data_IF_339822802263
#
_entry.id   IF_339822802263
#
_cell.length_a   1.000
_cell.length_b   1.000
_cell.length_c   1.000
_cell.angle_alpha   90.00
_cell.angle_beta   90.00
_cell.angle_gamma   90.00
#
_symmetry.space_group_name_H-M   'P 1'
#
loop_
_entity.id
_entity.type
_entity.pdbx_description
1 polymer ?
#
# COMPACT_ATOMS: atom_id res chain seq x y z
N UNK A 1 -11.61 -6.92 -9.52
CA UNK A 1 -10.81 -6.37 -8.40
C UNK A 1 -8.76 -6.50 -8.94
N UNK A 2 -8.93 -6.94 -10.01
CA UNK A 2 -6.99 -6.59 -10.42
C UNK A 2 -6.62 -5.05 -10.39
N UNK A 3 -7.92 -4.03 -10.83
CA UNK A 3 -7.65 -2.94 -11.34
C UNK A 3 -7.53 -2.40 -9.84
N UNK A 4 -8.12 -2.83 -8.76
CA UNK A 4 -7.87 -1.99 -7.14
C UNK A 4 -6.48 -2.84 -6.84
N UNK A 5 -6.09 -3.79 -7.35
CA UNK A 5 -4.80 -4.23 -6.53
C UNK A 5 -3.91 -3.44 -7.40
N UNK A 6 -3.92 -2.93 -8.74
CA UNK A 6 -2.87 -2.38 -9.68
C UNK A 6 -2.76 -0.73 -8.86
N UNK A 7 -3.86 -0.27 -8.42
CA UNK A 7 -4.03 1.36 -7.93
C UNK A 7 -3.47 1.16 -6.26
N UNK A 8 -3.58 -0.12 -5.36
CA UNK A 8 -3.08 -0.15 -4.33
C UNK A 8 -1.04 -0.29 -4.57
N UNK A 9 -0.74 -0.85 -5.58
CA UNK A 9 0.76 -0.34 -5.54
C UNK A 9 1.51 0.60 -6.33
N UNK A 10 0.11 1.15 -7.00
CA UNK A 10 0.75 2.14 -7.28
C UNK A 10 0.65 3.23 -6.01
N UNK A 11 0.39 3.29 -4.98
CA UNK A 11 -0.41 4.06 -4.39
C UNK A 11 1.11 3.86 -3.29
N UNK A 12 1.56 2.56 -2.98
CA UNK A 12 2.90 2.03 -1.83
C UNK A 12 3.73 2.63 -2.85
N UNK A 13 4.64 2.39 -4.07
CA UNK A 13 5.15 3.14 -4.72
C UNK A 13 5.79 4.26 -4.33
N UNK A 14 4.58 5.42 -4.93
CA UNK A 14 4.44 6.48 -4.28
C UNK A 14 4.61 7.00 -2.77
N UNK A 15 4.29 6.23 -2.00
CA UNK A 15 4.05 6.67 -0.72
C UNK A 15 5.73 5.98 -0.43
N UNK A 16 6.55 5.04 -0.70
CA UNK A 16 7.87 4.76 -0.98
C UNK A 16 8.75 5.53 -0.82
N UNK A 17 8.62 6.29 -2.12
CA UNK A 17 9.55 7.36 -2.46
C UNK A 17 9.30 8.50 -1.70
N UNK A 18 7.85 8.99 -1.69
CA UNK A 18 7.87 10.23 -0.62
C UNK A 18 8.61 9.78 0.75
N UNK A 19 8.48 8.87 0.89
CA UNK A 19 8.78 8.31 2.27
C UNK A 19 11.08 8.70 2.37
N UNK A 20 11.12 8.11 1.00
CA UNK A 20 12.65 8.12 0.96
C UNK A 20 13.63 9.92 1.00
N UNK A 21 12.43 10.52 0.91
CA UNK A 21 12.32 12.40 0.04
C UNK A 21 11.99 12.67 1.62
N UNK A 22 11.33 12.68 2.61
CA UNK A 22 10.69 13.13 3.82
C UNK A 22 11.72 13.08 4.65
N UNK A 23 12.20 14.43 5.54
CA UNK A 23 13.18 14.45 6.96
C UNK A 23 12.90 14.82 7.96
N UNK A 24 11.51 15.31 7.95
CA UNK A 24 10.69 15.33 9.07
C UNK A 24 10.36 14.35 9.82
N UNK A 25 9.88 13.79 11.24
CA UNK A 25 9.99 12.68 11.95
C UNK A 25 8.28 12.26 11.50
N UNK A 26 7.74 13.33 12.09
CA UNK A 26 6.18 13.58 12.28
C UNK A 26 5.32 12.67 10.30
N UNK A 27 5.89 13.49 9.75
CA UNK A 27 5.52 13.26 8.19
C UNK A 27 6.12 11.54 7.64
N UNK A 28 7.01 11.14 8.15
CA UNK A 28 7.64 9.68 7.94
C UNK A 28 6.90 8.80 8.93
N UNK A 29 6.69 9.10 10.19
CA UNK A 29 5.86 7.98 10.80
C UNK A 29 3.89 8.20 10.29
N UNK A 30 3.67 9.15 9.83
CA UNK A 30 2.56 9.28 9.02
C UNK A 30 2.35 8.56 7.82
N UNK A 31 3.06 8.56 6.87
CA UNK A 31 3.44 7.78 5.44
C UNK A 31 3.78 6.88 5.82
N UNK A 32 4.61 5.90 7.20
CA UNK A 32 4.92 4.67 7.35
C UNK A 32 3.08 3.76 7.98
N UNK A 33 3.16 5.00 8.65
CA UNK A 33 1.22 3.85 9.13
C UNK A 33 0.53 3.60 7.85
N UNK A 34 0.42 5.22 6.85
CA UNK A 34 -0.45 4.64 5.60
C UNK A 34 0.12 3.30 4.62
N UNK A 35 1.39 3.22 4.70
CA UNK A 35 2.23 2.05 4.06
C UNK A 35 1.50 0.89 4.79
N UNK A 36 1.20 0.74 6.16
CA UNK A 36 1.23 -0.25 6.95
C UNK A 36 0.09 -0.87 6.20
N UNK A 37 -1.22 0.27 5.90
CA UNK A 37 -2.73 0.33 6.15
C UNK A 37 -2.73 -0.57 4.66
N UNK A 38 -1.90 0.04 3.16
CA UNK A 38 -1.94 -0.28 2.44
C UNK A 38 -0.75 -1.96 1.88
N UNK A 39 -0.54 -2.19 2.42
CA UNK A 39 0.30 -3.07 2.36
C UNK A 39 -0.84 -4.26 2.89
N UNK A 40 -1.58 -3.92 4.44
CA UNK A 40 -2.65 -4.66 4.94
C UNK A 40 -3.75 -5.17 3.76
N UNK A 41 -4.34 -4.02 3.00
CA UNK A 41 -5.64 -4.16 2.10
C UNK A 41 -5.35 -4.89 0.76
N UNK A 42 -3.81 -4.62 0.23
CA UNK A 42 -3.50 -5.11 -0.54
C UNK A 42 -3.23 -6.52 -0.59
N UNK A 43 -2.70 -7.24 0.68
CA UNK A 43 -2.54 -8.79 1.35
C UNK A 43 -3.90 -9.38 1.03
N UNK A 44 -4.99 -8.31 1.59
CA UNK A 44 -6.20 -8.90 1.84
C UNK A 44 -6.89 -9.41 0.60
N UNK A 45 -6.84 -8.21 -0.75
CA UNK A 45 -7.35 -8.84 -2.10
C UNK A 45 -6.50 -9.37 -2.74
N UNK A 46 -5.20 -9.71 -2.53
CA UNK A 46 -4.70 -10.78 -3.14
C UNK A 46 -5.16 -12.47 -2.38
N UNK A 47 -5.46 -12.20 -1.20
CA UNK A 47 -5.98 -13.48 -0.53
C UNK A 47 -7.41 -13.59 -1.39
N UNK A 48 -8.12 -12.66 -1.33
CA UNK A 48 -9.80 -12.57 -2.22
C UNK A 48 -9.59 -13.37 -3.28
N UNK A 49 -8.24 -12.41 -4.50
CA UNK A 49 -8.14 -13.27 -5.88
C UNK A 49 -7.91 -15.05 -5.69
N UNK A 50 -7.06 -14.88 -4.69
CA UNK A 50 -6.47 -16.45 -4.84
C UNK A 50 -7.89 -17.63 -4.40
N UNK A 51 -8.81 -17.11 -3.59
CA UNK A 51 -9.74 -17.84 -2.52
C UNK A 51 -10.86 -17.78 -3.63
N UNK A 52 -11.19 -16.50 -4.40
CA UNK A 52 -12.54 -16.23 -5.49
C UNK A 52 -12.78 -16.86 -6.47
N UNK A 53 -11.64 -17.63 -7.13
CA UNK A 53 -11.55 -18.38 -8.02
C UNK A 53 -12.26 -19.72 -7.93
N UNK A 54 -13.80 -19.66 -8.12
CA UNK A 54 -14.11 -20.96 -8.31
C UNK A 54 -15.32 -20.95 -9.57
#
# INVERSE_FOLDING_TARGET
MEEKLKDINLDIVILESDLANVCQDDVVEFIESKLATLYLKKAELELKLRTGTK
#
